data_IF_400476163103
#
_entry.id   IF_400476163103
#
_cell.length_a   1.000
_cell.length_b   1.000
_cell.length_c   1.000
_cell.angle_alpha   90.00
_cell.angle_beta   90.00
_cell.angle_gamma   90.00
#
_symmetry.space_group_name_H-M   'P 1'
#
loop_
_entity.id
_entity.type
_entity.pdbx_description
1 polymer ?
#
# COMPACT_ATOMS: atom_id res chain seq x y z
N UNK A 1 9.62 -18.42 28.02
CA UNK A 1 8.13 -18.38 27.69
C UNK A 1 7.93 -19.60 27.19
N UNK A 2 6.72 -20.29 27.63
CA UNK A 2 7.00 -22.01 26.83
C UNK A 2 6.12 -21.87 25.62
N UNK A 3 5.58 -20.99 25.69
CA UNK A 3 4.71 -20.32 24.43
C UNK A 3 5.32 -19.99 22.85
N UNK A 4 6.86 -19.17 23.34
CA UNK A 4 7.87 -18.65 22.66
C UNK A 4 8.85 -19.78 22.12
N UNK A 5 9.10 -21.00 22.85
CA UNK A 5 10.18 -22.16 22.79
C UNK A 5 9.53 -23.32 21.98
N UNK A 6 7.93 -23.44 21.72
CA UNK A 6 7.27 -24.35 21.08
C UNK A 6 7.17 -23.98 19.85
N UNK A 7 7.07 -22.06 19.45
CA UNK A 7 7.05 -21.67 18.27
C UNK A 7 9.03 -21.87 17.59
N UNK A 8 9.68 -21.81 18.47
CA UNK A 8 10.75 -21.68 17.66
C UNK A 8 11.27 -23.13 17.37
N UNK A 9 10.70 -23.94 18.26
CA UNK A 9 11.28 -25.36 18.15
C UNK A 9 10.16 -26.05 16.92
N UNK A 10 9.46 -25.23 16.31
CA UNK A 10 7.98 -25.66 15.34
C UNK A 10 7.42 -26.64 16.19
N UNK A 11 7.14 -27.34 17.50
CA UNK A 11 6.31 -27.95 18.07
C UNK A 11 5.30 -28.02 18.08
N UNK A 12 4.39 -27.94 17.08
CA UNK A 12 2.81 -28.07 17.54
C UNK A 12 2.21 -28.52 18.25
N UNK A 13 2.40 -29.57 18.53
CA UNK A 13 1.68 -29.98 19.98
C UNK A 13 2.16 -30.03 21.23
N UNK A 14 3.17 -29.27 21.78
CA UNK A 14 3.18 -28.39 22.26
C UNK A 14 2.37 -27.00 22.46
N UNK A 15 2.50 -26.17 21.53
CA UNK A 15 1.69 -25.70 20.79
C UNK A 15 0.41 -25.72 21.44
N UNK A 16 -0.21 -27.00 20.93
CA UNK A 16 -1.31 -26.83 21.22
C UNK A 16 -1.69 -27.23 22.60
N UNK A 17 -0.96 -27.84 23.21
CA UNK A 17 -1.32 -28.25 24.93
C UNK A 17 -1.60 -26.66 25.73
N UNK A 18 -0.64 -25.45 25.45
CA UNK A 18 -0.41 -24.55 26.22
C UNK A 18 -1.56 -23.87 25.36
N UNK A 19 -2.40 -23.50 24.04
CA UNK A 19 -2.93 -22.72 24.18
C UNK A 19 -4.40 -23.34 24.56
N UNK A 20 -4.90 -24.55 24.56
CA UNK A 20 -5.40 -25.46 25.19
C UNK A 20 -5.60 -24.73 26.50
N UNK A 21 -4.77 -25.01 27.36
CA UNK A 21 -4.52 -24.37 28.66
C UNK A 21 -5.23 -22.92 28.83
N UNK A 22 -4.20 -22.37 28.08
CA UNK A 22 -4.66 -20.63 27.98
C UNK A 22 -6.06 -20.21 27.23
N UNK A 23 -6.94 -21.00 26.35
CA UNK A 23 -8.18 -21.01 26.29
C UNK A 23 -8.63 -20.99 27.63
N UNK A 24 -8.67 -22.27 28.57
CA UNK A 24 -9.47 -22.88 29.70
C UNK A 24 -9.21 -21.98 30.64
N UNK A 25 -8.22 -21.53 31.21
CA UNK A 25 -7.68 -20.85 32.56
C UNK A 25 -8.56 -19.21 32.35
N UNK A 26 -8.89 -19.21 33.86
CA UNK A 26 -9.48 -17.80 34.26
C UNK A 26 -8.95 -16.46 33.89
N UNK A 27 -8.09 -16.66 32.91
CA UNK A 27 -7.07 -15.19 33.03
C UNK A 27 -7.17 -14.04 32.27
N UNK A 28 -8.20 -13.84 32.19
CA UNK A 28 -9.09 -12.80 30.82
C UNK A 28 -10.53 -12.11 31.56
N UNK A 29 -10.67 -11.28 32.44
CA UNK A 29 -12.02 -10.24 32.99
C UNK A 29 -13.11 -10.58 33.26
N UNK A 30 -13.60 -11.79 33.48
CA UNK A 30 -15.05 -12.47 33.49
C UNK A 30 -14.99 -12.38 35.20
N UNK A 31 -13.78 -12.10 36.09
CA UNK A 31 -14.04 -12.48 37.12
C UNK A 31 -13.07 -11.19 37.97
N UNK A 32 -13.79 -10.00 38.38
CA UNK A 32 -13.25 -8.88 39.10
C UNK A 32 -12.07 -8.97 39.44
N UNK A 33 -11.05 -9.84 39.25
CA UNK A 33 -9.42 -9.54 40.22
C UNK A 33 -8.96 -9.66 39.07
N UNK A 34 -8.42 -8.23 38.34
CA UNK A 34 -7.45 -8.41 37.57
C UNK A 34 -5.68 -8.59 38.30
N UNK A 35 -5.61 -9.86 38.07
CA UNK A 35 -4.05 -10.34 38.29
C UNK A 35 -3.08 -9.85 37.70
N UNK A 36 -3.67 -9.37 36.35
CA UNK A 36 -2.89 -8.83 35.35
C UNK A 36 -2.86 -7.63 35.31
N UNK A 37 -2.24 -6.02 34.90
CA UNK A 37 -2.28 -4.96 33.91
C UNK A 37 -2.42 -5.43 32.80
N UNK A 38 -1.46 -6.24 32.25
CA UNK A 38 -1.67 -6.19 30.43
C UNK A 38 -1.28 -7.47 30.16
N UNK A 39 -2.44 -8.67 30.14
CA UNK A 39 -2.22 -10.23 30.08
C UNK A 39 -1.62 -10.70 28.46
N UNK A 40 -1.82 -9.57 27.70
CA UNK A 40 -0.94 -9.65 26.54
C UNK A 40 0.89 -9.75 26.17
N UNK A 41 1.41 -9.00 27.49
CA UNK A 41 2.67 -8.80 27.71
C UNK A 41 3.07 -10.14 28.57
N UNK A 42 2.08 -10.53 29.86
CA UNK A 42 2.49 -11.46 30.58
C UNK A 42 2.71 -12.51 29.92
N UNK A 43 1.75 -13.03 28.89
CA UNK A 43 1.46 -14.54 28.13
C UNK A 43 3.04 -14.34 27.20
N UNK A 44 3.49 -13.13 26.92
CA UNK A 44 4.14 -13.04 25.37
C UNK A 44 3.80 -13.20 24.54
N UNK A 45 2.20 -12.94 24.10
CA UNK A 45 1.38 -13.42 22.72
C UNK A 45 2.11 -12.02 22.01
N UNK A 46 2.50 -11.09 21.92
CA UNK A 46 2.79 -10.15 20.99
C UNK A 46 4.61 -10.95 20.51
N UNK A 47 5.01 -11.20 21.49
CA UNK A 47 6.26 -11.90 20.81
C UNK A 47 6.31 -13.56 20.06
N UNK A 48 5.18 -13.98 20.35
CA UNK A 48 4.61 -15.33 19.70
C UNK A 48 4.02 -15.12 18.06
N UNK A 49 3.15 -14.00 18.05
CA UNK A 49 3.12 -13.22 16.70
C UNK A 49 4.42 -13.04 15.89
N UNK A 50 4.94 -12.23 16.77
CA UNK A 50 6.32 -11.71 15.77
C UNK A 50 7.11 -12.88 15.25
N UNK A 51 7.07 -14.03 16.64
CA UNK A 51 7.84 -15.05 15.62
C UNK A 51 7.34 -16.42 15.10
N UNK A 52 6.48 -16.22 14.97
CA UNK A 52 5.81 -17.34 14.32
C UNK A 52 5.47 -16.52 12.70
N UNK A 53 5.48 -15.15 12.49
CA UNK A 53 5.77 -14.06 11.36
C UNK A 53 7.16 -14.77 11.26
N UNK A 54 8.36 -14.32 11.42
CA UNK A 54 9.82 -14.34 11.11
C UNK A 54 10.04 -15.55 10.69
N UNK A 55 9.74 -16.71 11.54
CA UNK A 55 10.04 -18.42 10.93
C UNK A 55 8.92 -19.01 9.83
N UNK A 56 8.07 -18.11 9.52
CA UNK A 56 6.86 -17.96 8.57
C UNK A 56 6.24 -19.70 9.38
N UNK A 57 5.99 -19.76 10.07
CA UNK A 57 5.10 -20.81 10.57
C UNK A 57 3.43 -20.54 10.85
N UNK A 58 2.71 -20.26 9.24
CA UNK A 58 1.79 -20.05 8.86
C UNK A 58 0.64 -20.91 9.95
N UNK A 59 1.03 -22.42 10.27
CA UNK A 59 -0.10 -23.05 10.73
C UNK A 59 0.08 -22.75 12.35
N UNK A 60 0.91 -22.20 13.31
CA UNK A 60 1.02 -22.09 14.19
C UNK A 60 0.51 -20.15 14.43
N UNK A 61 0.91 -19.70 13.53
CA UNK A 61 0.06 -18.52 13.63
C UNK A 61 -1.20 -18.11 13.71
N UNK A 62 -1.64 -19.12 12.73
CA UNK A 62 -2.95 -19.65 12.77
C UNK A 62 -3.63 -19.81 14.21
N UNK A 63 -3.28 -20.72 14.97
CA UNK A 63 -3.37 -20.66 16.51
C UNK A 63 -3.28 -20.12 17.07
N UNK A 64 -1.87 -19.11 17.05
CA UNK A 64 -1.90 -18.06 17.92
C UNK A 64 -3.35 -16.97 17.77
N UNK A 65 -3.26 -16.69 16.19
CA UNK A 65 -4.45 -15.47 15.93
C UNK A 65 -5.73 -15.98 16.82
N UNK A 66 -6.02 -17.62 16.52
CA UNK A 66 -7.62 -17.91 17.52
C UNK A 66 -7.57 -17.89 18.94
N UNK A 67 -6.32 -18.54 19.65
CA UNK A 67 -6.07 -17.69 21.03
C UNK A 67 -6.58 -15.98 21.00
N UNK A 68 -5.37 -15.43 20.52
CA UNK A 68 -5.94 -13.55 20.86
C UNK A 68 -7.47 -13.44 20.21
N UNK A 69 -7.97 -13.94 19.41
CA UNK A 69 -9.67 -13.17 19.20
C UNK A 69 -10.57 -13.88 20.05
N UNK A 70 -10.21 -15.45 20.81
CA UNK A 70 -11.54 -16.03 21.81
C UNK A 70 -11.09 -14.62 23.31
N UNK A 71 -9.50 -14.89 23.71
CA UNK A 71 -9.05 -14.57 25.03
C UNK A 71 -8.55 -13.13 25.02
N UNK A 72 -8.08 -12.54 24.21
CA UNK A 72 -6.84 -11.59 24.26
C UNK A 72 -7.70 -10.34 23.87
N UNK A 73 -9.20 -10.25 23.29
CA UNK A 73 -9.64 -8.98 22.70
C UNK A 73 -9.19 -8.45 21.90
N UNK A 74 -7.97 -8.81 21.45
CA UNK A 74 -7.69 -8.07 19.12
C UNK A 74 -5.90 -7.44 20.12
N UNK A 75 -5.93 -7.13 19.11
CA UNK A 75 -4.55 -6.15 19.26
C UNK A 75 -5.09 -4.58 18.68
N UNK A 76 -4.21 -3.99 19.83
CA UNK A 76 -4.10 -2.18 19.23
C UNK A 76 -3.61 -2.12 17.88
N UNK A 77 -4.31 -1.02 17.50
CA UNK A 77 -3.29 -0.33 16.14
C UNK A 77 -2.50 -0.42 15.55
N UNK A 78 -1.39 -0.24 16.08
CA UNK A 78 -0.20 0.29 15.96
C UNK A 78 0.52 -1.04 16.18
N UNK A 79 0.36 -2.00 16.78
CA UNK A 79 0.87 -3.46 16.55
C UNK A 79 0.12 -4.01 15.62
N UNK A 80 -1.06 -3.58 15.38
CA UNK A 80 -1.67 -4.65 14.21
C UNK A 80 -1.09 -4.06 13.03
N UNK A 81 -0.99 -2.80 12.81
CA UNK A 81 0.09 -1.78 11.43
C UNK A 81 1.38 -2.87 11.68
N UNK A 82 2.63 -2.87 12.43
CA UNK A 82 3.75 -3.21 12.16
C UNK A 82 3.51 -4.49 12.21
N UNK A 83 2.74 -5.71 12.72
CA UNK A 83 2.28 -6.98 11.86
C UNK A 83 2.48 -6.96 10.27
N UNK A 84 1.37 -6.36 10.00
CA UNK A 84 0.82 -5.93 8.49
C UNK A 84 2.37 -5.67 7.68
N UNK A 85 3.10 -4.99 8.34
CA UNK A 85 4.36 -4.99 7.71
C UNK A 85 5.49 -6.50 7.66
N UNK A 86 5.09 -6.64 9.04
CA UNK A 86 6.10 -7.99 9.41
C UNK A 86 5.77 -9.32 8.42
N UNK A 87 4.45 -9.42 8.41
CA UNK A 87 3.88 -10.22 7.51
C UNK A 87 4.25 -10.52 6.05
N UNK A 88 3.80 -8.99 5.18
CA UNK A 88 4.61 -8.91 4.06
C UNK A 88 5.86 -9.25 3.50
N UNK A 89 6.60 -9.13 4.61
CA UNK A 89 8.25 -9.59 4.19
C UNK A 89 8.47 -11.01 3.89
N UNK A 90 7.23 -11.63 4.41
CA UNK A 90 7.38 -13.34 3.93
C UNK A 90 6.77 -13.86 2.69
N UNK A 91 5.82 -12.74 1.87
CA UNK A 91 5.19 -13.03 0.80
C UNK A 91 3.70 -14.33 1.26
N UNK A 92 3.93 -14.41 2.53
CA UNK A 92 3.09 -15.56 3.04
C UNK A 92 1.23 -14.78 3.20
N UNK A 93 0.23 -14.75 2.13
CA UNK A 93 -0.57 -14.16 1.98
C UNK A 93 -1.69 -14.91 2.60
N UNK A 94 -1.57 -16.62 3.21
CA UNK A 94 -2.59 -16.90 4.11
C UNK A 94 -2.32 -16.22 5.49
N UNK A 95 -0.88 -15.73 5.79
CA UNK A 95 -0.41 -15.45 7.14
C UNK A 95 -0.99 -13.96 7.07
N UNK A 96 -1.42 -13.47 6.15
CA UNK A 96 -1.82 -11.69 6.55
C UNK A 96 -3.46 -12.37 6.24
N UNK A 97 -3.72 -13.10 5.33
CA UNK A 97 -5.60 -13.76 5.53
C UNK A 97 -5.46 -13.52 7.27
N UNK A 98 -4.64 -14.76 8.06
CA UNK A 98 -4.92 -15.13 9.66
C UNK A 98 -4.11 -13.98 10.29
N UNK A 99 -3.69 -12.77 9.84
CA UNK A 99 -3.63 -11.25 10.76
C UNK A 99 -4.65 -10.67 10.68
N UNK A 100 -5.51 -10.33 9.32
CA UNK A 100 -7.05 -9.69 9.41
C UNK A 100 -7.30 -10.82 9.82
N UNK A 101 -7.65 -11.43 10.48
CA UNK A 101 -9.10 -12.06 11.74
C UNK A 101 -8.86 -12.10 12.89
N UNK A 102 -7.77 -10.90 13.62
CA UNK A 102 -7.86 -11.09 14.80
C UNK A 102 -8.53 -9.48 14.56
N UNK A 103 -8.81 -9.75 15.77
CA UNK A 103 -10.16 -7.83 16.04
C UNK A 103 -8.68 -6.90 16.29
N UNK A 104 -9.53 -5.64 16.01
CA UNK A 104 -8.36 -4.42 15.68
C UNK A 104 -9.70 -3.53 15.79
N UNK A 105 -9.23 -2.19 16.36
CA UNK A 105 -9.95 -0.61 16.15
C UNK A 105 -10.93 -0.86 14.83
N UNK A 106 -11.96 -0.52 14.56
CA UNK A 106 -12.44 -0.07 13.37
C UNK A 106 -11.61 1.22 12.80
N UNK A 107 -10.88 2.43 14.41
CA UNK A 107 -10.36 3.52 13.57
C UNK A 107 -9.27 2.90 13.37
N UNK A 108 -8.16 1.90 12.67
CA UNK A 108 -7.50 1.46 12.57
C UNK A 108 -6.79 1.78 10.75
N UNK A 109 -5.79 1.96 10.60
CA UNK A 109 -5.53 2.83 9.09
C UNK A 109 -4.04 1.95 9.20
N UNK A 110 -3.65 2.29 7.92
CA UNK A 110 -2.46 2.28 7.02
C UNK A 110 -1.35 3.01 7.56
N UNK A 111 -0.22 3.36 7.98
CA UNK A 111 0.63 4.01 7.67
C UNK A 111 1.57 4.03 6.70
N UNK A 112 1.75 5.30 6.34
CA UNK A 112 2.67 5.63 5.45
C UNK A 112 3.73 4.13 5.12
N UNK A 113 4.49 4.14 6.38
CA UNK A 113 5.77 2.85 5.81
C UNK A 113 5.19 1.74 6.01
N UNK A 114 3.96 1.48 6.82
CA UNK A 114 3.18 0.08 6.10
C UNK A 114 2.91 0.13 4.74
N UNK A 115 2.21 1.50 4.29
CA UNK A 115 1.80 1.34 2.60
C UNK A 115 3.18 0.50 1.42
N UNK A 116 4.43 1.98 2.15
CA UNK A 116 5.49 1.67 1.44
C UNK A 116 6.28 -0.06 1.25
N UNK A 117 5.97 -0.16 2.01
CA UNK A 117 6.58 -1.67 2.58
C UNK A 117 6.05 -2.86 1.66
N UNK A 118 4.45 -2.34 2.00
CA UNK A 118 3.62 -3.21 1.04
C UNK A 118 3.37 -3.46 -0.53
N UNK A 119 3.32 -2.02 -0.96
CA UNK A 119 4.00 -1.98 -2.36
C UNK A 119 5.08 -2.13 -2.58
N UNK A 120 6.23 -2.15 -2.33
CA UNK A 120 7.89 -2.87 -2.37
C UNK A 120 7.95 -4.31 -1.96
N UNK A 121 6.96 -5.31 -1.93
CA UNK A 121 6.62 -6.19 -2.21
C UNK A 121 6.69 -6.99 -3.50
N UNK A 122 5.62 -6.31 -4.61
CA UNK A 122 5.57 -6.80 -5.76
C UNK A 122 4.09 -7.98 -5.80
N UNK A 123 4.10 -8.22 -4.71
CA UNK A 123 2.86 -9.33 -4.59
C UNK A 123 1.49 -8.60 -4.80
N UNK A 124 1.19 -9.04 -6.24
CA UNK A 124 -0.25 -8.29 -6.11
C UNK A 124 -1.47 -8.70 -5.41
N UNK A 125 -1.60 -10.00 -5.24
CA UNK A 125 -2.56 -10.85 -3.97
C UNK A 125 -2.54 -9.88 -2.83
N UNK A 126 -1.30 -9.70 -2.27
CA UNK A 126 -0.78 -9.48 -1.08
C UNK A 126 -1.49 -7.68 -1.19
N UNK A 127 -1.00 -7.20 -1.91
CA UNK A 127 -1.12 -5.52 -2.02
C UNK A 127 -2.61 -5.51 -1.99
N UNK A 128 -3.12 -6.14 -2.99
CA UNK A 128 -4.84 -6.12 -3.27
C UNK A 128 -5.38 -6.64 -1.73
N UNK A 129 -5.56 -7.33 -1.10
CA UNK A 129 -5.57 -8.10 -0.22
C UNK A 129 -5.52 -6.90 1.17
N UNK A 130 -4.72 -6.19 1.31
CA UNK A 130 -4.32 -5.34 2.00
C UNK A 130 -5.22 -3.78 1.86
N UNK A 131 -4.70 -3.22 1.16
CA UNK A 131 -5.52 -2.04 0.60
C UNK A 131 -7.30 -2.50 -0.19
N UNK A 132 -7.45 -3.64 -0.27
CA UNK A 132 -9.20 -3.70 0.09
C UNK A 132 -9.56 -3.37 1.28
N UNK A 133 -9.18 -4.42 1.89
CA UNK A 133 -9.49 -5.05 3.88
C UNK A 133 -9.03 -3.29 4.96
N UNK A 134 -7.95 -2.59 4.19
CA UNK A 134 -7.51 -1.51 5.18
C UNK A 134 -8.33 0.07 4.82
N UNK A 135 -8.62 0.78 5.90
CA UNK A 135 -8.91 1.97 5.32
C UNK A 135 -7.43 2.72 5.63
N UNK A 136 -7.06 3.61 4.40
CA UNK A 136 -5.60 5.06 4.33
C UNK A 136 -6.45 5.85 5.23
N UNK A 137 -5.74 6.22 6.08
CA UNK A 137 -6.22 7.62 6.83
C UNK A 137 -5.79 9.08 6.26
N UNK A 138 -6.67 9.76 6.28
CA UNK A 138 -6.61 11.26 5.87
C UNK A 138 -5.46 11.30 5.09
N UNK A 139 -4.60 10.09 4.10
CA UNK A 139 -3.23 10.25 3.43
C UNK A 139 -3.22 11.27 2.29
N UNK A 140 -4.32 11.94 1.99
CA UNK A 140 -4.43 12.57 0.58
C UNK A 140 -4.18 13.83 0.66
N UNK A 141 -3.57 14.54 1.46
CA UNK A 141 -3.02 16.09 1.28
C UNK A 141 -1.97 16.00 0.42
N UNK A 142 -1.01 15.28 0.66
CA UNK A 142 0.38 14.99 0.15
C UNK A 142 0.49 13.80 -0.80
N UNK A 143 1.19 14.22 -2.02
CA UNK A 143 2.03 12.91 -2.87
C UNK A 143 2.93 11.62 -1.69
N UNK A 144 3.60 12.03 -1.05
CA UNK A 144 4.29 11.18 -0.24
C UNK A 144 3.30 9.87 0.81
N UNK A 145 2.25 10.75 0.77
CA UNK A 145 1.61 9.78 1.66
C UNK A 145 -0.07 9.16 0.95
N UNK A 146 -0.45 9.52 -0.24
CA UNK A 146 -1.10 8.76 -1.03
C UNK A 146 -1.09 7.79 -1.34
N UNK A 147 -1.88 6.53 -1.24
CA UNK A 147 -1.75 5.18 -1.88
C UNK A 147 -1.47 4.77 -3.09
N UNK A 148 -2.27 5.43 -4.14
CA UNK A 148 -2.04 5.35 -5.95
C UNK A 148 -0.48 6.34 -5.77
N UNK A 149 0.05 7.33 -5.44
CA UNK A 149 1.54 7.66 -5.65
C UNK A 149 2.46 6.78 -5.18
N UNK A 150 1.86 6.01 -3.41
CA UNK A 150 3.15 5.20 -2.90
C UNK A 150 3.26 4.18 -4.29
N UNK A 151 2.34 3.79 -4.67
CA UNK A 151 1.78 2.22 -5.64
C UNK A 151 2.82 2.63 -7.01
N UNK A 152 2.43 3.70 -7.53
CA UNK A 152 3.13 4.22 -8.83
C UNK A 152 5.01 4.52 -8.03
N UNK A 153 4.84 5.23 -7.26
CA UNK A 153 6.68 4.73 -7.00
C UNK A 153 7.34 3.49 -6.49
N UNK A 154 6.52 2.40 -6.45
CA UNK A 154 7.19 1.21 -6.31
C UNK A 154 7.01 0.16 -7.50
N UNK A 155 6.13 0.27 -8.43
CA UNK A 155 5.96 -0.16 -9.90
C UNK A 155 4.71 -0.29 -10.36
N UNK A 156 4.69 -0.90 -11.40
CA UNK A 156 3.39 -0.90 -12.39
C UNK A 156 2.42 -2.47 -11.72
N UNK A 157 2.89 -3.41 -11.22
CA UNK A 157 2.46 -4.32 -10.20
C UNK A 157 1.71 -3.70 -9.15
N UNK A 158 2.01 -3.42 -8.12
CA UNK A 158 1.59 -2.34 -7.40
C UNK A 158 0.83 -1.19 -7.64
N UNK A 159 0.91 -0.43 -8.77
CA UNK A 159 -0.11 0.51 -9.36
C UNK A 159 -1.35 -0.39 -9.79
N UNK A 160 -1.22 -1.65 -10.16
CA UNK A 160 -2.72 -2.17 -10.56
C UNK A 160 -3.30 -2.71 -9.81
N UNK A 161 -2.64 -3.21 -8.76
CA UNK A 161 -3.14 -3.71 -7.08
C UNK A 161 -4.03 -2.76 -6.46
N UNK A 162 -3.26 -1.44 -6.37
CA UNK A 162 -4.37 -0.48 -5.45
C UNK A 162 -4.94 0.11 -6.23
N UNK A 163 -5.11 0.43 -7.85
CA UNK A 163 -5.99 1.17 -8.33
C UNK A 163 -7.15 -0.16 -8.84
N UNK A 164 -7.03 -1.44 -8.86
CA UNK A 164 -8.05 -2.04 -8.80
C UNK A 164 -8.93 -2.44 -7.80
N UNK A 165 -8.49 -2.23 -6.43
CA UNK A 165 -9.32 -1.87 -5.14
C UNK A 165 -10.35 -0.99 -5.73
N UNK A 166 -10.58 -0.28 -6.19
CA UNK A 166 -11.98 0.64 -7.21
C UNK A 166 -11.72 2.05 -5.67
N UNK A 167 -10.80 1.94 -4.70
CA UNK A 167 -10.83 2.87 -3.61
C UNK A 167 -10.50 4.31 -4.25
N UNK A 168 -9.84 4.60 -5.16
CA UNK A 168 -9.01 5.55 -5.81
C UNK A 168 -8.93 6.36 -6.89
N UNK A 169 -9.55 7.22 -7.06
CA UNK A 169 -9.29 8.00 -8.67
C UNK A 169 -7.60 8.20 -9.00
N UNK A 170 -7.57 7.51 -10.42
CA UNK A 170 -6.64 7.87 -11.36
C UNK A 170 -5.99 9.38 -11.12
N UNK A 171 -7.06 10.41 -11.42
CA UNK A 171 -6.99 11.79 -11.18
C UNK A 171 -6.64 12.07 -10.13
N UNK A 172 -7.08 11.66 -9.03
CA UNK A 172 -6.77 12.47 -7.79
C UNK A 172 -5.98 13.31 -7.99
N UNK A 173 -5.83 14.34 -7.41
CA UNK A 173 -4.64 15.76 -7.19
C UNK A 173 -4.32 16.24 -6.04
N UNK A 174 -3.15 15.90 -5.55
CA UNK A 174 -2.73 16.06 -4.47
C UNK A 174 -1.22 16.79 -4.11
N UNK A 175 -1.26 17.67 -2.86
CA UNK A 175 -0.10 18.93 -2.97
C UNK A 175 1.39 17.86 -3.31
N UNK A 176 2.07 18.26 -4.23
CA UNK A 176 3.82 17.59 -4.26
C UNK A 176 4.70 18.57 -3.21
N UNK A 177 5.29 18.00 -2.43
CA UNK A 177 6.06 18.62 -1.54
C UNK A 177 7.55 19.25 -2.20
N UNK A 178 8.16 19.00 -3.17
CA UNK A 178 9.37 18.89 -4.52
C UNK A 178 8.68 20.31 -5.06
N UNK A 179 9.54 21.47 -5.61
CA UNK A 179 9.33 22.84 -5.83
C UNK A 179 9.56 22.65 -7.32
N UNK A 180 9.39 21.10 -8.21
CA UNK A 180 9.48 21.31 -9.69
C UNK A 180 8.49 21.43 -10.23
N UNK A 181 6.63 21.33 -9.49
CA UNK A 181 5.62 21.35 -10.43
C UNK A 181 4.73 22.94 -10.50
N UNK A 182 6.13 23.92 -10.17
CA UNK A 182 5.07 25.41 -9.68
C UNK A 182 4.13 25.30 -8.84
N UNK A 183 4.09 24.74 -8.23
CA UNK A 183 3.35 24.55 -6.33
C UNK A 183 1.97 23.80 -7.02
N UNK A 184 1.91 23.46 -7.89
CA UNK A 184 0.62 22.21 -8.60
C UNK A 184 0.15 21.25 -7.97
N UNK A 185 -0.81 21.27 -7.65
CA UNK A 185 -1.27 19.54 -7.43
C UNK A 185 -0.57 18.87 -8.43
N UNK A 186 0.21 17.60 -8.09
CA UNK A 186 -0.21 16.50 -9.11
C UNK A 186 -0.98 14.96 -8.92
N UNK A 187 -0.40 14.69 -10.27
CA UNK A 187 -1.87 12.95 -10.20
C UNK A 187 -0.45 11.75 -10.20
N UNK A 188 -1.22 11.23 -10.10
CA UNK A 188 -0.40 9.76 -10.19
C UNK A 188 0.16 9.50 -11.44
N UNK A 189 0.05 10.11 -12.66
CA UNK A 189 0.61 10.68 -14.11
C UNK A 189 1.67 11.34 -13.80
N UNK A 190 1.84 12.40 -13.19
CA UNK A 190 2.76 12.71 -12.74
C UNK A 190 4.51 12.12 -12.23
N UNK A 191 4.08 11.84 -10.98
CA UNK A 191 4.67 11.17 -10.48
C UNK A 191 5.26 9.78 -11.29
N UNK A 192 4.31 9.36 -12.12
CA UNK A 192 4.97 8.36 -13.00
C UNK A 192 6.46 8.79 -14.75
N UNK A 193 5.86 10.15 -14.55
CA UNK A 193 6.23 10.92 -15.70
C UNK A 193 7.62 11.56 -15.06
N UNK A 194 8.03 12.18 -14.14
CA UNK A 194 9.11 12.40 -12.85
C UNK A 194 9.89 11.16 -12.55
N UNK A 195 9.22 9.96 -12.48
CA UNK A 195 10.24 9.14 -12.20
C UNK A 195 10.88 8.16 -14.11
N UNK A 196 9.96 8.44 -14.96
CA UNK A 196 10.58 8.26 -16.70
C UNK A 196 9.89 6.33 -16.61
N UNK A 197 9.23 6.27 -15.51
CA UNK A 197 8.29 4.89 -15.33
C UNK A 197 7.50 4.66 -17.37
N UNK A 198 8.04 4.49 -17.62
CA UNK A 198 6.90 4.32 -18.61
C UNK A 198 5.93 3.02 -19.39
N UNK A 199 6.26 2.36 -18.53
CA UNK A 199 5.44 1.35 -18.54
C UNK A 199 3.92 1.77 -17.94
N UNK A 200 4.44 2.48 -16.55
CA UNK A 200 3.60 3.35 -15.87
C UNK A 200 2.77 4.43 -16.42
N UNK A 201 3.52 5.07 -16.97
CA UNK A 201 2.76 6.51 -17.83
C UNK A 201 1.76 5.78 -18.98
N UNK A 202 2.15 4.70 -19.64
CA UNK A 202 1.46 4.19 -20.38
C UNK A 202 0.16 3.52 -20.49
N UNK A 203 0.22 2.40 -19.05
CA UNK A 203 -0.56 1.87 -18.34
C UNK A 203 -1.93 2.73 -17.66
N UNK A 204 -1.65 3.88 -16.86
CA UNK A 204 -1.96 5.10 -16.73
C UNK A 204 -2.97 6.15 -17.07
N UNK A 205 -1.88 6.17 -18.65
CA UNK A 205 -3.19 6.89 -19.68
C UNK A 205 -3.66 5.93 -20.33
N UNK A 206 -3.30 4.52 -20.54
CA UNK A 206 -4.88 3.28 -20.66
C UNK A 206 -6.01 3.56 -19.31
N UNK A 207 -5.90 3.69 -18.94
CA UNK A 207 -6.77 3.97 -17.54
C UNK A 207 -7.17 5.07 -17.52
N UNK A 208 -7.32 6.43 -18.11
CA UNK A 208 -8.12 7.44 -18.15
C UNK A 208 -7.57 8.64 -17.52
N UNK A 209 -5.70 8.61 -17.03
CA UNK A 209 -5.38 9.39 -16.42
C UNK A 209 -5.37 10.83 -17.35
N UNK A 210 -5.67 11.87 -16.63
CA UNK A 210 -5.61 13.22 -17.46
C UNK A 210 -4.44 13.77 -17.88
N UNK A 211 -4.09 13.86 -19.12
CA UNK A 211 -3.18 14.21 -19.74
C UNK A 211 -3.46 16.01 -20.57
N UNK A 212 -4.46 16.30 -20.43
CA UNK A 212 -4.95 17.55 -21.17
C UNK A 212 -4.46 18.51 -20.45
N UNK A 213 -3.53 18.94 -19.59
CA UNK A 213 -2.47 19.72 -19.13
C UNK A 213 -1.01 19.69 -19.14
N UNK A 214 -0.67 20.90 -18.53
CA UNK A 214 0.74 21.31 -18.54
C UNK A 214 1.57 20.46 -17.83
N UNK A 215 2.99 20.00 -18.22
CA UNK A 215 3.79 19.19 -17.86
C UNK A 215 5.56 19.71 -17.85
N UNK A 216 6.23 19.87 -16.75
CA UNK A 216 7.72 20.33 -16.70
C UNK A 216 8.50 19.70 -18.00
N UNK A 217 8.32 20.76 -18.66
CA UNK A 217 9.69 20.45 -20.01
C UNK A 217 10.53 19.35 -19.72
N UNK A 218 11.50 19.44 -18.55
CA UNK A 218 12.00 18.63 -18.04
C UNK A 218 12.38 17.82 -17.96
N UNK A 219 10.70 16.91 -17.36
CA UNK A 219 10.53 16.06 -17.27
C UNK A 219 9.73 15.62 -18.51
N UNK A 220 10.19 15.71 -19.39
CA UNK A 220 9.41 15.10 -20.92
C UNK A 220 10.14 14.83 -21.80
N UNK A 221 10.57 13.65 -21.90
CA UNK A 221 11.18 13.05 -22.48
C UNK A 221 10.66 12.75 -23.52
N UNK A 222 11.02 12.14 -25.62
CA UNK A 222 10.31 11.74 -26.36
C UNK A 222 9.51 10.93 -26.32
N UNK A 223 10.01 9.77 -25.74
CA UNK A 223 8.84 8.31 -25.22
C UNK A 223 7.58 9.17 -24.46
N UNK A 224 7.80 9.64 -23.23
CA UNK A 224 6.53 10.00 -22.67
C UNK A 224 6.15 10.92 -23.12
N UNK A 225 6.35 11.87 -24.16
CA UNK A 225 5.79 12.92 -25.32
C UNK A 225 4.46 11.97 -26.38
N UNK A 226 5.51 11.19 -26.92
CA UNK A 226 4.85 10.35 -27.79
C UNK A 226 3.94 9.53 -27.37
N UNK A 227 3.68 9.20 -25.86
CA UNK A 227 2.85 8.38 -25.63
C UNK A 227 1.47 9.22 -24.87
N UNK A 228 1.62 10.37 -24.63
CA UNK A 228 0.59 11.34 -24.17
C UNK A 228 0.17 11.58 -25.51
N UNK A 229 0.69 12.04 -26.75
CA UNK A 229 0.24 12.49 -28.03
C UNK A 229 -0.38 10.98 -28.91
N UNK A 230 0.09 9.63 -28.87
CA UNK A 230 -0.62 8.80 -29.13
C UNK A 230 -1.95 8.63 -28.60
N UNK A 231 -1.81 8.38 -27.40
CA UNK A 231 -3.32 8.77 -26.28
C UNK A 231 -4.01 9.96 -27.06
N UNK A 232 -3.71 10.87 -26.95
CA UNK A 232 -4.55 12.03 -27.17
C UNK A 232 -5.11 11.84 -28.77
N UNK A 233 -4.15 11.33 -29.47
CA UNK A 233 -4.77 10.80 -30.95
C UNK A 233 -6.28 9.62 -30.89
N UNK A 234 -4.97 8.74 -29.62
CA UNK A 234 -6.91 7.69 -30.14
C UNK A 234 -7.72 8.18 -29.04
N UNK A 235 -7.97 8.99 -28.06
CA UNK A 235 -9.17 9.71 -27.27
C UNK A 235 -9.85 10.85 -28.09
N UNK A 236 -9.43 11.47 -29.23
CA UNK A 236 -9.67 12.31 -30.13
C UNK A 236 -8.72 12.27 -31.75
N UNK A 237 -9.19 11.99 -32.57
CA UNK A 237 -8.51 11.86 -33.77
C UNK A 237 -8.11 12.92 -34.67
N UNK A 238 -9.01 14.21 -34.04
CA UNK A 238 -8.34 15.63 -34.68
C UNK A 238 -7.30 16.19 -33.81
N UNK A 239 -6.61 15.15 -33.07
CA UNK A 239 -5.22 15.69 -32.45
C UNK A 239 -4.16 14.95 -33.10
N UNK A 240 -4.63 14.65 -34.45
CA UNK A 240 -3.08 14.00 -35.63
C UNK A 240 -2.01 15.15 -35.72
N UNK A 241 -3.06 16.11 -35.89
CA UNK A 241 -2.00 17.69 -35.78
C UNK A 241 -1.27 18.21 -34.66
N UNK A 242 -1.21 17.66 -33.70
CA UNK A 242 -0.39 17.55 -32.33
C UNK A 242 1.10 17.59 -32.59
N UNK A 243 1.82 18.58 -32.83
CA UNK A 243 3.13 18.70 -32.71
C UNK A 243 3.83 17.11 -32.75
N UNK A 244 5.02 16.74 -33.51
CA UNK A 244 5.83 15.71 -33.07
C UNK A 244 6.75 16.14 -32.09
N UNK A 245 7.38 15.17 -31.38
CA UNK A 245 8.37 15.64 -30.68
C UNK A 245 9.45 16.29 -30.47
N UNK A 246 10.41 16.30 -32.33
CA UNK A 246 11.27 17.10 -32.62
C UNK A 246 10.81 18.56 -32.79
N UNK A 247 9.73 19.27 -33.70
CA UNK A 247 8.55 20.11 -33.09
C UNK A 247 8.80 20.99 -31.88
N UNK A 248 8.09 19.56 -30.95
CA UNK A 248 8.45 19.85 -29.61
C UNK A 248 9.82 20.79 -29.19
N UNK A 249 10.70 19.70 -29.23
CA UNK A 249 11.63 19.96 -28.61
C UNK A 249 12.29 21.43 -29.63
N UNK A 250 12.46 21.73 -30.60
CA UNK A 250 12.67 23.01 -31.08
C UNK A 250 11.92 23.92 -30.74
N UNK A 251 10.55 24.14 -29.70
CA UNK A 251 10.16 25.24 -29.43
C UNK A 251 11.16 25.93 -28.48
N UNK A 252 10.74 27.20 -28.25
CA UNK A 252 11.53 27.75 -26.46
C UNK A 252 10.66 27.02 -25.00
N UNK A 253 11.58 27.16 -24.52
CA UNK A 253 11.00 26.75 -22.74
C UNK A 253 10.03 26.95 -22.53
N UNK A 254 9.54 28.46 -23.09
CA UNK A 254 8.34 29.10 -22.32
C UNK A 254 7.11 28.45 -23.20
N UNK A 255 7.53 28.14 -24.56
CA UNK A 255 6.68 27.68 -25.33
C UNK A 255 6.36 25.87 -25.05
N UNK A 256 7.84 25.44 -24.21
CA UNK A 256 7.36 24.14 -23.95
C UNK A 256 6.56 23.82 -22.52
N UNK A 257 7.28 24.66 -21.56
CA UNK A 257 6.15 24.78 -20.27
C UNK A 257 4.62 25.21 -20.57
N UNK A 258 4.25 25.84 -21.71
CA UNK A 258 2.87 26.00 -21.71
C UNK A 258 2.34 25.12 -22.62
N UNK A 259 3.15 24.44 -22.95
CA UNK A 259 1.95 23.50 -23.63
C UNK A 259 1.47 22.54 -23.27
N UNK A 260 0.03 22.42 -23.87
CA UNK A 260 -0.94 21.14 -23.17
C UNK A 260 -1.24 20.51 -24.63
N UNK A 261 -1.30 19.05 -24.20
CA UNK A 261 -1.96 18.13 -24.84
C UNK A 261 -3.66 18.10 -25.28
N UNK A 262 -4.23 19.25 -26.14
CA UNK A 262 -5.50 19.48 -26.37
C UNK A 262 -5.47 20.08 -28.04
N UNK A 263 -6.72 20.41 -28.19
CA UNK A 263 -6.88 21.12 -29.22
C UNK A 263 -7.44 22.53 -28.85
N UNK A 264 -6.34 23.61 -29.11
CA UNK A 264 -6.83 25.01 -28.61
C UNK A 264 -7.90 25.37 -28.23
N UNK A 265 -8.82 26.02 -27.09
CA UNK A 265 -9.68 26.71 -26.95
C UNK A 265 -9.63 27.89 -27.56
#
# INVERSE_FOLDING_TARGET
SPLLNAIKLGNLRILKKLIKYLQSSQITEAHRDTLFNNPLANFCIYKAIGKSITYSRDDMFLMVTKLIRRKFGGLKPRDFDAFVRLVVKTSNVRMLRYLFRIPTSPAWVLTQNTMCAICNSAEYDLIYFVFRKADCANAHRTSRRHPLHIAVRAGLEATRAVYDTGKYDVNESVSWPYKGYWDEPVTALDVAIFRHDHAIVKWLLDHGANYRRRFPSFYMSCRIFNYIRDRAIVDDPRMVDLPSYGQYSDMCREARDSFVFGLGQ
#
